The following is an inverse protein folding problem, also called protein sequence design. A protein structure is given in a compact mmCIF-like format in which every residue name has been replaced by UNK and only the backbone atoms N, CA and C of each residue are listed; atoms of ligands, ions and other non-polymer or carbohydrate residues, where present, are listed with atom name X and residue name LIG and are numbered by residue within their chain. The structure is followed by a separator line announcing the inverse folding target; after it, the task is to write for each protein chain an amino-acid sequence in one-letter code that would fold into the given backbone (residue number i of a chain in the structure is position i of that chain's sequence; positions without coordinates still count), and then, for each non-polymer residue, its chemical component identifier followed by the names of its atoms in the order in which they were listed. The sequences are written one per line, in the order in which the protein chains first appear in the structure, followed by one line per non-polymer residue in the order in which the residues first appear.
data_IF_279805801897
#
_entry.id   IF_279805801897
#
_cell.length_a   1.000
_cell.length_b   1.000
_cell.length_c   1.000
_cell.angle_alpha   90.00
_cell.angle_beta   90.00
_cell.angle_gamma   90.00
#
_symmetry.space_group_name_H-M   'P 1'
#
loop_
_entity.id
_entity.type
_entity.pdbx_description
1 polymer ?
#
# COMPACT_ATOMS: atom_id res chain seq x y z
N UNK A 1 -15.67 -4.40 7.15
CA UNK A 1 -17.12 -4.03 7.35
C UNK A 1 -17.67 -4.91 8.59
N UNK A 2 -17.81 -4.35 9.95
CA UNK A 2 -18.99 -5.21 10.70
C UNK A 2 -20.30 -4.40 10.70
N UNK A 3 -20.74 -5.10 11.57
CA UNK A 3 -22.76 -4.61 11.67
C UNK A 3 -23.38 -4.72 10.31
N UNK A 4 -23.08 -5.47 9.81
CA UNK A 4 -24.11 -5.13 8.16
C UNK A 4 -25.19 -6.06 8.34
N UNK A 5 -26.37 -5.09 8.08
CA UNK A 5 -28.21 -5.31 7.72
C UNK A 5 -27.88 -6.91 7.66
N UNK A 6 -28.84 -7.50 8.75
CA UNK A 6 -28.57 -9.04 8.32
C UNK A 6 -30.44 -9.23 8.55
N UNK A 7 -31.38 -9.49 7.63
CA UNK A 7 -33.11 -10.02 7.52
C UNK A 7 -32.97 -11.29 7.26
N UNK A 8 -33.38 -11.64 9.19
CA UNK A 8 -34.30 -13.42 8.40
C UNK A 8 -35.63 -13.54 8.06
N UNK A 9 -35.42 -14.67 7.16
CA UNK A 9 -36.47 -14.88 6.40
C UNK A 9 -36.68 -16.51 6.27
N UNK A 10 -38.17 -16.75 6.30
CA UNK A 10 -38.73 -18.36 5.99
C UNK A 10 -38.63 -18.76 4.96
N UNK A 11 -37.40 -20.09 4.67
CA UNK A 11 -37.55 -20.52 3.25
C UNK A 11 -37.23 -21.90 3.18
N UNK A 12 -37.83 -22.50 2.31
CA UNK A 12 -38.23 -24.37 2.78
C UNK A 12 -38.36 -24.75 3.53
N UNK A 13 -38.85 -24.38 5.10
CA UNK A 13 -39.59 -24.56 6.20
C UNK A 13 -38.09 -24.19 7.10
N UNK A 14 -37.11 -23.41 6.80
CA UNK A 14 -36.07 -23.28 7.50
C UNK A 14 -36.04 -21.63 7.49
N UNK A 15 -35.31 -21.32 8.68
CA UNK A 15 -35.18 -19.93 8.94
C UNK A 15 -33.55 -19.79 8.70
N UNK A 16 -33.49 -18.54 7.26
CA UNK A 16 -32.47 -18.06 6.83
C UNK A 16 -32.17 -16.69 6.71
N UNK A 17 -30.73 -16.17 6.75
CA UNK A 17 -30.31 -14.99 7.06
C UNK A 17 -30.01 -14.42 5.51
N UNK A 18 -30.80 -13.80 5.00
CA UNK A 18 -30.09 -13.14 3.87
C UNK A 18 -28.83 -12.51 3.66
N UNK A 19 -27.97 -12.73 3.00
CA UNK A 19 -26.51 -12.02 2.39
C UNK A 19 -26.98 -10.79 2.60
N UNK A 20 -26.12 -10.14 3.59
CA UNK A 20 -25.84 -8.51 2.94
C UNK A 20 -25.60 -8.31 1.67
N UNK A 21 -24.57 -9.21 1.28
CA UNK A 21 -24.08 -8.51 -0.34
C UNK A 21 -25.02 -9.64 -1.05
N UNK A 22 -24.97 -9.16 -2.34
CA UNK A 22 -26.08 -9.91 -3.63
C UNK A 22 -25.18 -11.11 -3.54
N UNK A 23 -24.00 -11.39 -3.38
CA UNK A 23 -23.24 -13.08 -3.84
C UNK A 23 -22.18 -12.81 -2.74
N UNK A 24 -22.39 -14.45 -2.49
CA UNK A 24 -21.25 -15.46 -1.34
C UNK A 24 -20.12 -14.85 -2.50
N UNK A 25 -19.03 -14.23 -2.45
CA UNK A 25 -17.78 -14.33 -3.30
C UNK A 25 -16.50 -15.41 -2.58
N UNK A 26 -16.37 -16.22 -3.72
CA UNK A 26 -15.30 -17.20 -2.98
C UNK A 26 -13.84 -16.80 -3.08
N UNK A 27 -12.77 -17.33 -2.36
CA UNK A 27 -11.63 -16.64 -2.75
C UNK A 27 -10.96 -16.81 -4.35
N UNK A 28 -10.75 -17.84 -4.83
CA UNK A 28 -10.66 -17.81 -6.19
C UNK A 28 -11.39 -16.56 -7.00
N UNK A 29 -12.02 -16.10 -6.67
CA UNK A 29 -13.38 -15.42 -7.49
C UNK A 29 -12.95 -14.12 -6.91
N UNK A 30 -12.48 -13.30 -5.74
CA UNK A 30 -12.15 -12.39 -5.33
C UNK A 30 -11.01 -12.22 -6.15
N UNK A 31 -9.60 -13.20 -6.27
CA UNK A 31 -8.83 -13.23 -6.80
C UNK A 31 -8.41 -12.70 -8.18
N UNK A 32 -9.55 -13.44 -8.97
CA UNK A 32 -9.61 -12.96 -10.26
C UNK A 32 -10.49 -12.32 -10.78
N UNK A 33 -11.11 -11.43 -9.57
CA UNK A 33 -11.67 -10.07 -9.29
C UNK A 33 -10.51 -8.88 -9.27
N UNK A 34 -9.83 -9.29 -8.44
CA UNK A 34 -8.50 -8.59 -7.90
C UNK A 34 -7.39 -8.25 -9.23
N UNK A 35 -7.05 -9.28 -9.81
CA UNK A 35 -6.11 -9.20 -10.98
C UNK A 35 -6.72 -8.47 -12.04
N UNK A 36 -8.14 -8.13 -12.55
CA UNK A 36 -9.00 -7.25 -13.05
C UNK A 36 -9.27 -5.73 -12.15
N UNK A 37 -8.40 -5.90 -11.30
CA UNK A 37 -8.31 -3.95 -10.66
C UNK A 37 -9.66 -4.10 -10.30
N UNK A 38 -11.04 -4.67 -9.52
CA UNK A 38 -11.78 -4.57 -8.82
C UNK A 38 -11.57 -4.68 -6.96
N UNK A 39 -11.92 -3.57 -6.54
CA UNK A 39 -12.11 -3.71 -5.32
C UNK A 39 -13.54 -4.67 -4.76
N UNK A 40 -13.66 -5.79 -4.00
CA UNK A 40 -14.59 -6.57 -3.67
C UNK A 40 -14.46 -6.68 -2.49
N UNK A 41 -15.57 -6.62 -1.83
CA UNK A 41 -16.24 -6.69 -0.68
C UNK A 41 -16.73 -8.06 -0.59
N UNK A 42 -16.12 -8.81 -0.20
CA UNK A 42 -16.61 -10.56 0.34
C UNK A 42 -17.10 -10.71 2.06
N UNK A 43 -17.93 -11.55 1.91
CA UNK A 43 -19.05 -11.34 3.31
C UNK A 43 -18.24 -12.80 4.18
N UNK A 44 -18.31 -12.56 4.98
CA UNK A 44 -17.74 -14.03 6.24
C UNK A 44 -19.19 -14.51 6.37
N UNK A 45 -19.10 -15.71 5.42
CA UNK A 45 -20.42 -16.73 5.64
C UNK A 45 -20.51 -16.87 7.15
N UNK A 46 -22.18 -16.81 7.83
CA UNK A 46 -22.28 -16.94 8.89
C UNK A 46 -22.26 -15.97 9.85
N UNK A 47 -22.35 -14.54 9.46
CA UNK A 47 -21.86 -13.52 10.30
C UNK A 47 -22.21 -12.16 9.49
N UNK A 48 -22.06 -11.26 10.29
CA UNK A 48 -22.61 -9.62 9.95
C UNK A 48 -20.84 -9.07 9.58
N UNK A 49 -20.33 -9.35 9.10
CA UNK A 49 -18.80 -8.77 8.93
C UNK A 49 -18.76 -9.20 7.32
N UNK A 50 -17.83 -8.19 6.70
CA UNK A 50 -17.31 -9.02 5.55
C UNK A 50 -16.14 -7.86 5.36
N UNK A 51 -15.07 -8.17 4.31
CA UNK A 51 -13.89 -7.73 4.26
C UNK A 51 -13.42 -7.18 3.14
N UNK A 52 -12.35 -6.35 2.68
CA UNK A 52 -11.53 -6.29 1.70
C UNK A 52 -10.35 -6.61 1.31
N UNK A 53 -9.91 -7.75 0.81
CA UNK A 53 -8.51 -8.75 0.96
C UNK A 53 -7.80 -7.67 -0.29
N UNK A 54 -7.97 -6.81 -0.82
CA UNK A 54 -6.89 -6.28 -1.40
C UNK A 54 -7.26 -4.90 -2.08
N UNK A 55 -6.67 -4.14 -2.48
CA UNK A 55 -7.04 -2.48 -3.32
C UNK A 55 -6.29 -1.83 -3.91
N UNK A 56 -6.54 -2.94 -5.36
CA UNK A 56 -5.78 -2.82 -6.35
C UNK A 56 -6.54 -1.55 -7.33
N UNK A 57 -5.94 -0.66 -8.03
CA UNK A 57 -6.77 0.61 -8.82
C UNK A 57 -6.71 -0.38 -10.63
N UNK A 58 -7.78 0.39 -11.04
CA UNK A 58 -7.72 -0.51 -12.42
C UNK A 58 -6.69 -0.27 -13.68
N UNK A 59 -5.21 0.16 -12.87
CA UNK A 59 -4.31 -0.27 -13.53
C UNK A 59 -3.65 -1.10 -13.57
N UNK A 60 -3.53 -1.98 -14.85
CA UNK A 60 -2.82 -2.77 -15.00
C UNK A 60 -1.21 -2.67 -15.29
N UNK A 61 -0.90 -4.11 -14.27
CA UNK A 61 0.71 -4.12 -13.84
C UNK A 61 1.59 -4.42 -15.41
N UNK A 62 2.50 -3.79 -15.68
CA UNK A 62 3.60 -3.98 -16.98
C UNK A 62 4.51 -5.04 -16.50
N UNK A 63 4.45 -5.82 -17.61
CA UNK A 63 5.97 -7.07 -17.49
C UNK A 63 6.67 -6.20 -18.26
N UNK A 64 8.10 -6.46 -17.50
CA UNK A 64 9.38 -6.29 -18.01
C UNK A 64 9.83 -7.27 -18.30
N UNK A 65 11.48 -7.06 -18.72
CA UNK A 65 12.04 -8.24 -19.46
C UNK A 65 12.67 -8.68 -18.27
N UNK A 66 13.20 -10.32 -17.81
CA UNK A 66 13.53 -10.88 -17.04
C UNK A 66 14.75 -10.89 -16.49
N UNK A 67 15.31 -9.49 -15.90
CA UNK A 67 16.76 -9.61 -16.07
C UNK A 67 16.53 -8.63 -14.23
N UNK A 68 17.81 -8.87 -13.71
CA UNK A 68 17.16 -7.73 -12.06
C UNK A 68 16.90 -6.44 -12.55
N UNK A 69 17.18 -5.81 -12.92
CA UNK A 69 16.72 -4.89 -12.91
C UNK A 69 15.45 -4.22 -13.47
N UNK A 70 15.03 -5.30 -14.52
CA UNK A 70 13.24 -5.37 -14.76
C UNK A 70 12.56 -5.85 -13.97
N UNK A 71 13.26 -7.00 -12.93
CA UNK A 71 12.15 -7.15 -11.82
C UNK A 71 12.18 -6.42 -10.91
N UNK A 72 13.14 -5.34 -10.67
CA UNK A 72 12.97 -4.32 -9.55
C UNK A 72 12.01 -3.21 -10.25
N UNK A 73 11.68 -2.79 -11.69
CA UNK A 73 11.21 -2.37 -12.27
C UNK A 73 9.53 -2.34 -12.19
N UNK A 74 9.37 -3.99 -12.14
CA UNK A 74 8.29 -4.35 -11.96
C UNK A 74 7.91 -4.36 -10.96
N UNK A 75 8.57 -4.65 -10.09
CA UNK A 75 8.03 -4.62 -8.26
C UNK A 75 7.87 -3.20 -8.34
N UNK A 76 8.68 -1.62 -8.93
CA UNK A 76 8.13 -0.26 -8.55
C UNK A 76 7.02 -0.45 -9.27
N UNK A 77 6.59 -0.65 -10.51
CA UNK A 77 5.09 -0.64 -11.49
C UNK A 77 4.49 -0.86 -10.57
N UNK A 78 4.24 -2.36 -9.69
CA UNK A 78 3.65 -2.67 -9.30
C UNK A 78 2.84 -1.97 -7.71
N UNK A 79 3.72 -1.51 -7.31
CA UNK A 79 3.11 -1.02 -6.08
C UNK A 79 2.51 0.07 -6.21
N UNK A 80 2.74 1.22 -7.56
CA UNK A 80 2.04 1.77 -8.02
C UNK A 80 0.91 1.62 -8.57
N UNK A 81 0.45 0.54 -9.08
CA UNK A 81 -1.28 -0.15 -9.02
C UNK A 81 -2.09 0.15 -7.72
N UNK A 82 -1.24 -0.32 -6.77
CA UNK A 82 -2.39 -0.73 -5.91
C UNK A 82 -2.28 0.42 -4.57
N UNK A 83 -3.86 0.90 -4.46
CA UNK A 83 -4.09 2.26 -4.02
C UNK A 83 -3.84 2.19 -2.14
N UNK A 84 -3.16 0.94 -1.38
CA UNK A 84 -3.01 1.84 -0.19
C UNK A 84 -1.73 2.31 -0.33
N UNK A 85 -0.91 1.99 -1.09
CA UNK A 85 0.35 2.54 -1.19
C UNK A 85 0.51 4.04 -2.07
N UNK A 86 -0.26 4.16 -2.98
CA UNK A 86 -0.97 5.50 -3.18
C UNK A 86 -1.22 6.36 -2.52
N UNK A 87 -1.73 5.96 -1.54
CA UNK A 87 -2.48 6.99 -0.56
C UNK A 87 -0.86 7.71 0.25
N UNK A 88 -0.57 6.95 0.32
CA UNK A 88 0.64 7.32 1.04
C UNK A 88 1.80 8.48 0.41
N UNK A 89 1.72 7.96 -0.72
CA UNK A 89 2.24 9.98 -1.53
C UNK A 89 1.11 10.55 -2.17
N UNK A 90 0.06 10.23 -2.04
CA UNK A 90 -0.98 11.46 -1.94
C UNK A 90 -1.06 12.37 -0.56
N UNK A 91 -1.22 11.35 0.38
CA UNK A 91 -1.06 12.70 1.35
C UNK A 91 0.36 13.26 1.69
N UNK A 92 1.70 12.73 1.03
CA UNK A 92 2.90 13.07 0.70
C UNK A 92 2.92 14.26 -0.02
N UNK A 93 2.76 14.29 -1.11
CA UNK A 93 2.27 15.46 -1.98
C UNK A 93 1.47 16.34 -1.49
N UNK A 94 0.43 16.21 -0.81
CA UNK A 94 -0.49 17.04 0.05
C UNK A 94 0.38 18.17 0.64
N UNK A 95 0.90 17.25 1.70
CA UNK A 95 1.88 18.24 2.71
C UNK A 95 3.36 18.55 2.38
N UNK A 96 4.24 18.27 1.05
CA UNK A 96 4.92 18.85 0.75
C UNK A 96 3.88 20.16 -0.18
N UNK A 97 3.20 20.24 -0.95
CA UNK A 97 2.50 21.41 -1.04
C UNK A 97 1.98 22.44 -0.10
N UNK A 98 1.74 22.55 0.68
CA UNK A 98 1.09 23.31 1.87
C UNK A 98 2.92 23.59 2.49
N UNK A 99 3.42 22.60 3.09
CA UNK A 99 4.83 23.35 3.71
C UNK A 99 5.63 24.37 3.09
N UNK A 100 6.15 23.63 1.35
CA UNK A 100 6.46 24.62 0.41
C UNK A 100 6.00 25.77 -0.17
N UNK A 101 4.69 26.02 0.44
CA UNK A 101 4.00 27.04 -0.57
C UNK A 101 4.56 28.33 0.49
N UNK A 102 4.49 27.88 2.69
CA UNK A 102 4.92 28.76 3.20
C UNK A 102 6.19 29.38 3.24
N UNK A 103 7.27 28.28 2.64
CA UNK A 103 8.06 28.42 2.77
C UNK A 103 8.81 29.75 1.19
N UNK A 104 8.02 30.44 -0.08
CA UNK A 104 8.31 30.94 -0.79
C UNK A 104 8.92 32.29 0.02
N UNK A 105 9.83 32.84 -0.67
CA UNK A 105 10.09 34.13 -0.09
C UNK A 105 11.27 33.84 0.61
N UNK A 106 11.27 32.96 1.83
CA UNK A 106 12.60 32.33 2.11
C UNK A 106 14.14 32.36 1.74
N UNK A 107 15.06 32.93 2.70
CA UNK A 107 16.15 32.69 2.11
C UNK A 107 16.68 31.45 2.15
N UNK A 108 16.50 30.37 1.40
CA UNK A 108 17.05 28.79 1.29
C UNK A 108 18.17 28.54 0.28
N UNK A 109 19.40 27.98 0.39
CA UNK A 109 20.02 27.50 -0.81
C UNK A 109 19.60 25.98 -0.76
N UNK A 110 20.17 24.99 -1.88
CA UNK A 110 19.75 23.83 -2.16
C UNK A 110 19.93 22.78 -1.00
N UNK A 111 21.58 23.29 -0.74
CA UNK A 111 21.52 21.84 1.07
C UNK A 111 20.52 22.36 2.00
N UNK A 112 19.85 23.35 2.19
CA UNK A 112 19.20 24.14 3.65
C UNK A 112 17.43 23.24 2.85
N UNK A 113 17.01 22.91 1.62
CA UNK A 113 15.82 22.53 1.26
C UNK A 113 16.42 21.20 1.43
N UNK A 114 17.56 20.78 0.67
CA UNK A 114 17.41 19.53 1.18
C UNK A 114 17.62 18.48 2.42
N UNK A 115 18.30 19.03 3.79
CA UNK A 115 18.30 19.21 5.19
C UNK A 115 16.88 19.34 5.46
N UNK A 116 16.08 20.43 4.83
CA UNK A 116 14.91 20.24 5.93
C UNK A 116 13.78 19.35 5.44
N UNK A 117 14.06 19.14 4.14
CA UNK A 117 12.93 18.00 3.94
C UNK A 117 13.31 16.59 4.32
N UNK A 118 14.83 16.49 4.36
CA UNK A 118 15.02 15.03 4.67
C UNK A 118 14.61 15.23 6.39
N UNK A 119 14.94 16.27 7.04
CA UNK A 119 14.62 16.49 8.33
C UNK A 119 12.99 16.17 8.72
N UNK A 120 11.92 16.64 7.73
CA UNK A 120 10.40 16.46 7.50
C UNK A 120 9.93 14.86 7.52
N UNK A 121 10.66 14.48 6.54
CA UNK A 121 10.03 13.44 6.14
C UNK A 121 10.59 12.17 7.02
N UNK A 122 11.48 11.74 7.79
CA UNK A 122 12.24 11.14 8.88
C UNK A 122 10.75 11.20 10.25
N UNK A 123 10.46 12.23 10.02
CA UNK A 123 8.85 11.64 11.27
C UNK A 123 7.87 10.13 10.89
N UNK A 124 7.85 10.14 9.60
CA UNK A 124 7.25 9.57 9.04
C UNK A 124 7.80 8.40 8.47
N UNK A 125 8.81 7.91 9.19
CA UNK A 125 10.25 6.08 8.91
C UNK A 125 10.40 5.61 10.23
N UNK A 126 9.84 4.75 9.80
CA UNK A 126 10.36 3.30 10.83
C UNK A 126 11.04 2.54 10.55
N UNK A 127 12.80 3.11 10.72
CA UNK A 127 13.55 2.07 10.43
C UNK A 127 13.95 0.55 11.06
N UNK A 128 13.45 0.87 12.31
CA UNK A 128 13.43 -0.69 12.32
C UNK A 128 13.18 -1.64 12.08
N UNK A 129 13.79 -3.28 12.20
CA UNK A 129 13.31 -4.22 11.56
C UNK A 129 12.37 -4.92 11.72
N UNK A 130 11.83 -4.69 12.98
CA UNK A 130 10.41 -5.04 13.29
C UNK A 130 9.44 -3.96 14.24
N UNK A 131 9.11 -2.84 14.09
CA UNK A 131 8.37 -2.05 14.68
C UNK A 131 7.29 -2.43 14.79
N UNK A 132 6.59 -2.32 16.15
CA UNK A 132 5.02 -2.64 16.50
C UNK A 132 3.79 -2.09 15.91
N UNK A 133 3.30 -2.77 15.14
CA UNK A 133 1.99 -2.31 14.14
C UNK A 133 1.43 -1.26 14.33
N UNK A 134 1.14 -0.60 15.50
CA UNK A 134 1.07 0.83 15.50
C UNK A 134 1.58 1.75 15.46
N UNK A 135 3.16 1.67 15.85
CA UNK A 135 3.97 2.58 15.05
C UNK A 135 4.46 2.57 13.25
N UNK A 136 4.29 1.15 13.07
CA UNK A 136 3.88 0.61 11.19
C UNK A 136 2.96 1.57 10.79
N UNK A 137 1.96 1.56 11.28
CA UNK A 137 0.73 2.73 10.92
C UNK A 137 0.50 3.85 10.88
N UNK A 138 1.33 4.26 11.83
CA UNK A 138 1.75 5.76 12.21
C UNK A 138 2.83 6.36 11.41
N UNK A 139 3.70 5.65 11.51
CA UNK A 139 5.13 5.54 10.44
C UNK A 139 4.90 4.59 9.09
N UNK A 140 4.22 5.15 8.14
CA UNK A 140 4.23 4.01 6.77
C UNK A 140 5.54 3.73 6.11
N UNK A 141 6.54 4.72 6.05
CA UNK A 141 7.68 4.70 5.50
C UNK A 141 8.61 4.06 6.36
N UNK A 142 9.27 2.84 5.77
CA UNK A 142 10.24 1.99 5.96
C UNK A 142 11.75 2.88 5.63
N UNK A 143 12.17 4.11 5.02
CA UNK A 143 13.14 4.24 4.28
C UNK A 143 12.61 5.50 3.14
N UNK A 144 13.44 6.80 3.27
CA UNK A 144 12.65 8.09 2.43
C UNK A 144 14.13 8.44 1.87
N UNK A 145 14.25 9.37 0.60
CA UNK A 145 15.43 9.95 0.56
C UNK A 145 14.83 11.17 -0.35
N UNK A 146 15.48 12.44 -0.32
CA UNK A 146 14.99 13.27 -0.95
C UNK A 146 16.38 14.16 -1.44
N UNK A 147 16.35 14.22 -2.46
CA UNK A 147 17.26 15.03 -2.87
C UNK A 147 17.35 15.87 -3.82
N UNK A 148 17.84 17.37 -3.99
CA UNK A 148 17.92 18.37 -4.17
C UNK A 148 18.68 18.89 -5.55
N UNK A 149 18.90 19.27 -6.58
CA UNK A 149 19.48 20.12 -7.54
C UNK A 149 18.93 21.15 -8.23
N UNK A 150 19.79 21.93 -8.03
CA UNK A 150 19.33 23.55 -8.98
C UNK A 150 19.03 23.63 -10.93
N UNK A 151 18.25 23.98 -10.80
CA UNK A 151 17.96 24.27 -12.24
C UNK A 151 18.35 24.88 -12.93
N UNK A 152 19.55 24.40 -14.00
CA UNK A 152 20.46 25.34 -14.70
C UNK A 152 19.83 26.42 -15.40
N UNK A 153 20.50 27.36 -15.20
CA UNK A 153 19.57 28.81 -15.75
C UNK A 153 18.57 29.75 -15.09
N UNK A 154 18.03 28.73 -13.80
CA UNK A 154 17.02 29.68 -13.20
C UNK A 154 17.43 29.59 -11.90
N UNK A 155 18.25 31.06 -11.37
CA UNK A 155 18.35 30.91 -10.00
C UNK A 155 17.69 30.86 -8.96
N UNK A 156 17.49 29.69 -7.82
CA UNK A 156 15.63 29.96 -6.91
C UNK A 156 15.21 28.94 -7.25
N UNK A 157 15.21 28.12 -8.39
CA UNK A 157 14.77 27.24 -8.93
C UNK A 157 15.16 25.40 -8.49
N UNK A 158 14.69 24.45 -7.99
CA UNK A 158 15.43 23.61 -7.26
C UNK A 158 14.13 22.26 -8.24
N UNK A 159 15.14 21.31 -8.33
CA UNK A 159 14.57 20.17 -8.64
C UNK A 159 14.87 19.24 -7.40
N UNK A 160 13.55 18.90 -6.99
CA UNK A 160 13.26 17.80 -5.78
C UNK A 160 13.06 16.05 -6.36
N UNK A 161 13.92 15.79 -6.42
CA UNK A 161 13.11 13.80 -6.74
C UNK A 161 13.32 13.52 -4.88
N UNK A 162 11.99 13.05 -4.49
CA UNK A 162 11.72 12.29 -3.38
C UNK A 162 11.29 10.39 -3.73
N UNK A 163 12.43 9.83 -3.38
CA UNK A 163 11.85 8.33 -3.26
C UNK A 163 11.66 7.66 -1.89
N UNK A 164 10.65 7.30 -2.02
CA UNK A 164 9.89 6.70 -0.80
C UNK A 164 9.60 5.00 -0.32
N UNK A 165 9.84 4.32 0.18
CA UNK A 165 9.71 2.88 0.53
C UNK A 165 9.18 2.76 1.60
N UNK A 166 7.73 2.24 1.48
CA UNK A 166 6.53 1.64 2.32
C UNK A 166 7.19 0.36 3.05
N UNK A 167 6.25 0.40 4.09
CA UNK A 167 6.45 -1.21 4.44
C UNK A 167 5.03 -2.31 3.63
N UNK A 168 6.12 -3.25 3.13
CA UNK A 168 4.80 -3.91 2.69
C UNK A 168 3.86 -4.79 3.67
N UNK A 169 2.48 -4.58 3.13
CA UNK A 169 1.90 -5.57 3.20
C UNK A 169 1.67 -7.81 2.57
N UNK A 170 1.41 -8.09 3.55
CA UNK A 170 1.59 -9.63 3.89
C UNK A 170 0.24 -9.97 2.53
N UNK A 171 -0.08 -10.06 1.77
CA UNK A 171 -0.59 -10.50 0.85
C UNK A 171 -1.05 -12.11 -0.07
N UNK A 172 -0.01 -12.17 0.07
CA UNK A 172 0.01 -14.34 -0.02
C UNK A 172 1.54 -15.20 0.46
N UNK A 173 1.03 -16.25 0.31
CA UNK A 173 2.39 -17.24 0.53
C UNK A 173 1.99 -18.49 -0.20
N UNK A 174 3.00 -18.82 -0.63
CA UNK A 174 3.38 -20.46 -1.31
C UNK A 174 3.72 -21.58 -0.02
N UNK A 175 2.58 -22.25 0.34
CA UNK A 175 3.32 -23.49 1.32
C UNK A 175 3.70 -24.60 0.50
N UNK A 176 4.73 -25.30 0.63
CA UNK A 176 5.00 -26.72 0.20
C UNK A 176 5.18 -27.64 1.80
N UNK A 177 4.31 -29.18 1.41
CA UNK A 177 4.28 -29.28 2.63
C UNK A 177 5.16 -31.09 2.78
N UNK A 178 6.11 -31.02 2.83
CA UNK A 178 6.68 -32.44 2.48
C UNK A 178 6.89 -33.18 4.21
N UNK A 179 6.63 -34.82 3.74
CA UNK A 179 6.86 -35.78 4.87
C UNK A 179 7.99 -35.85 4.58
N UNK A 180 8.82 -36.08 5.56
CA UNK A 180 10.65 -35.98 6.42
C UNK A 180 10.52 -37.13 7.23
N UNK A 181 11.15 -38.42 6.75
CA UNK A 181 11.41 -39.07 8.04
C UNK A 181 12.22 -38.94 8.99
N UNK A 182 13.63 -38.33 8.94
CA UNK A 182 14.27 -37.57 9.99
C UNK A 182 14.10 -36.15 9.70
N UNK A 183 13.24 -35.35 10.37
CA UNK A 183 13.62 -33.57 10.43
C UNK A 183 15.10 -33.90 11.60
N UNK A 184 16.13 -32.80 10.35
CA UNK A 184 17.35 -32.75 11.39
C UNK A 184 16.83 -31.70 12.30
N UNK A 185 17.47 -32.24 13.57
CA UNK A 185 17.62 -31.67 14.78
C UNK A 185 19.16 -30.53 14.55
N UNK A 186 18.61 -29.54 14.72
CA UNK A 186 19.86 -28.57 15.16
C UNK A 186 19.57 -28.59 16.66
#
# INVERSE_FOLDING_TARGET
MKDLPVHLFETMGQIQAKIPTEVLITDRREYELAEEGFITLTMRKGSDNAAFFSANSVQKPKRFPNTPEGKAAETNYKLGTQLPYMFIINRLAHYIKVLQREQIGSWKERSDLERELNNWIRQYVADQENPPADVRSRKPLRAAKIEVQDVEGDPGWYQVAMSVRPHFKYMGASFELSLVGRLDKE
#
